data_IF_364629323877
#
_entry.id   IF_364629323877
#
_cell.length_a   1.000
_cell.length_b   1.000
_cell.length_c   1.000
_cell.angle_alpha   90.00
_cell.angle_beta   90.00
_cell.angle_gamma   90.00
#
_symmetry.space_group_name_H-M   'P 1'
#
loop_
_entity.id
_entity.type
_entity.pdbx_description
1 polymer ?
#
# COMPACT_ATOMS: atom_id res chain seq x y z
N UNK A 1 67.34 -2.33 -41.73
CA UNK A 1 67.98 -2.88 -40.54
C UNK A 1 67.64 -1.65 -39.65
N UNK A 2 66.22 -1.28 -38.75
CA UNK A 2 66.39 -0.28 -37.64
C UNK A 2 65.54 -0.79 -36.77
N UNK A 3 66.42 -0.31 -35.41
CA UNK A 3 65.89 -1.01 -34.03
C UNK A 3 64.93 0.18 -33.42
N UNK A 4 63.95 -0.73 -32.42
CA UNK A 4 63.28 -0.25 -31.24
C UNK A 4 62.83 1.17 -31.14
N UNK A 5 61.95 0.87 -30.48
CA UNK A 5 61.21 1.57 -29.23
C UNK A 5 60.56 2.87 -29.86
N UNK A 6 59.36 3.11 -29.57
CA UNK A 6 58.31 4.28 -28.88
C UNK A 6 57.29 4.09 -28.38
N UNK A 7 56.79 3.81 -26.76
CA UNK A 7 55.70 3.80 -25.88
C UNK A 7 54.31 4.38 -26.13
N UNK A 8 53.23 3.64 -26.53
CA UNK A 8 52.31 4.38 -26.19
C UNK A 8 51.15 3.61 -24.92
N UNK A 9 50.62 4.76 -24.12
CA UNK A 9 50.22 4.36 -23.03
C UNK A 9 48.88 3.95 -22.97
N UNK A 10 48.51 2.61 -22.84
CA UNK A 10 47.33 2.85 -21.49
C UNK A 10 45.89 3.54 -21.60
N UNK A 11 44.91 2.49 -20.99
CA UNK A 11 43.43 2.94 -20.48
C UNK A 11 42.12 2.94 -21.34
N UNK A 12 41.67 1.77 -21.99
CA UNK A 12 40.65 0.92 -22.18
C UNK A 12 39.43 1.45 -20.68
N UNK A 13 39.22 1.69 -20.42
CA UNK A 13 37.77 1.75 -19.88
C UNK A 13 37.39 0.10 -18.79
N UNK A 14 37.67 0.51 -17.47
CA UNK A 14 37.09 -0.03 -16.87
C UNK A 14 35.18 -0.01 -17.17
N UNK A 15 34.82 -1.46 -17.21
CA UNK A 15 33.63 -1.49 -17.28
C UNK A 15 33.35 -3.30 -16.84
N UNK A 16 34.10 -3.56 -15.63
CA UNK A 16 33.75 -4.79 -15.34
C UNK A 16 32.94 -5.29 -13.98
N UNK A 17 31.54 -5.38 -13.93
CA UNK A 17 30.94 -5.81 -12.91
C UNK A 17 31.25 -5.57 -11.28
N UNK A 18 30.42 -4.88 -10.66
CA UNK A 18 29.62 -5.05 -9.49
C UNK A 18 28.21 -4.28 -9.53
N UNK A 19 27.13 -5.02 -10.12
CA UNK A 19 26.66 -6.04 -9.37
C UNK A 19 26.52 -6.10 -7.98
N UNK A 20 25.99 -4.71 -7.62
CA UNK A 20 25.24 -3.87 -6.20
C UNK A 20 24.06 -3.37 -6.67
N UNK A 21 23.37 -3.27 -7.47
CA UNK A 21 22.25 -3.38 -7.49
C UNK A 21 21.05 -3.65 -6.60
N UNK A 22 21.21 -3.21 -5.72
CA UNK A 22 20.33 -3.29 -4.28
C UNK A 22 19.87 -2.13 -4.47
N UNK A 23 18.42 -1.59 -4.98
CA UNK A 23 18.01 -0.49 -4.35
C UNK A 23 17.02 -1.53 -2.67
N UNK A 24 18.04 -1.51 -1.98
CA UNK A 24 17.23 -1.72 -0.44
C UNK A 24 17.03 -0.26 -0.63
N UNK A 25 16.08 0.50 -1.93
CA UNK A 25 15.01 1.69 -1.49
C UNK A 25 14.50 0.85 -0.05
N UNK A 26 14.78 1.66 0.58
CA UNK A 26 14.33 1.45 2.44
C UNK A 26 12.71 2.13 1.72
N UNK A 27 11.80 1.34 1.54
CA UNK A 27 10.46 1.59 1.34
C UNK A 27 10.63 2.87 2.76
N UNK A 28 10.73 4.25 2.28
CA UNK A 28 10.03 5.46 3.08
C UNK A 28 8.46 5.07 2.33
N UNK A 29 7.97 4.40 3.30
CA UNK A 29 6.70 4.39 3.22
C UNK A 29 5.63 5.80 2.96
N UNK A 30 5.52 6.25 1.85
CA UNK A 30 5.17 7.55 1.72
C UNK A 30 4.48 8.12 3.07
N UNK A 31 4.94 9.48 3.45
CA UNK A 31 4.61 10.32 4.91
C UNK A 31 2.66 9.77 4.63
N UNK A 32 2.10 9.03 5.18
CA UNK A 32 0.80 8.40 4.95
C UNK A 32 0.50 7.54 5.81
N UNK A 33 -1.03 7.08 6.44
CA UNK A 33 -1.58 6.47 7.38
C UNK A 33 -1.13 4.94 7.16
N UNK A 34 -0.44 4.22 7.96
CA UNK A 34 -0.35 2.93 7.78
C UNK A 34 -1.22 2.14 6.94
N UNK A 35 -2.87 2.81 7.65
CA UNK A 35 -3.77 1.68 7.30
C UNK A 35 -4.33 2.21 5.74
N UNK A 36 -3.79 3.17 5.45
CA UNK A 36 -4.13 3.49 3.68
C UNK A 36 -3.21 3.40 3.08
N UNK A 37 -2.03 2.89 2.92
CA UNK A 37 -0.74 1.83 2.65
C UNK A 37 -1.47 0.58 2.58
N UNK A 38 -2.32 -0.32 3.55
CA UNK A 38 -2.61 -1.40 3.90
C UNK A 38 -4.16 -1.71 2.72
N UNK A 39 -4.91 -0.43 2.92
CA UNK A 39 -5.84 -0.64 1.65
C UNK A 39 -5.88 -0.84 0.22
N UNK A 40 -4.64 0.03 0.03
CA UNK A 40 -4.06 0.30 -1.08
C UNK A 40 -3.54 -0.98 -1.88
N UNK A 41 -2.49 -1.72 -0.75
CA UNK A 41 -2.02 -2.97 -1.26
C UNK A 41 -3.21 -3.85 -1.36
N UNK A 42 -4.23 -4.36 -0.64
CA UNK A 42 -4.58 -5.13 -0.88
C UNK A 42 -5.97 -4.83 -1.79
N UNK A 43 -5.77 -3.65 -2.55
CA UNK A 43 -6.63 -3.36 -3.44
C UNK A 43 -8.01 -3.41 -3.12
N UNK A 44 -8.39 -2.21 -1.86
CA UNK A 44 -9.50 -1.95 -1.27
C UNK A 44 -10.73 -0.95 -2.32
N UNK A 45 -11.30 -1.77 -2.44
CA UNK A 45 -12.71 -0.57 -3.41
C UNK A 45 -13.47 -0.02 -2.35
N UNK A 46 -14.11 1.12 -2.33
CA UNK A 46 -14.97 2.17 -1.53
C UNK A 46 -16.29 1.76 -1.29
N UNK A 47 -16.88 1.61 -0.83
CA UNK A 47 -18.20 0.48 -0.99
C UNK A 47 -19.49 2.19 -0.92
N UNK A 48 -19.25 2.98 0.07
CA UNK A 48 -20.00 3.97 0.49
C UNK A 48 -19.41 4.69 1.65
N UNK A 49 -20.19 5.58 2.45
CA UNK A 49 -20.39 6.37 3.48
C UNK A 49 -21.80 5.87 3.68
N UNK A 50 -21.53 5.31 5.17
CA UNK A 50 -23.25 5.62 6.25
C UNK A 50 -22.89 6.46 7.71
N UNK A 51 -23.55 7.00 8.13
CA UNK A 51 -23.53 7.75 9.51
C UNK A 51 -21.86 8.44 9.83
N UNK A 52 -21.57 9.09 8.69
CA UNK A 52 -20.30 9.48 9.19
C UNK A 52 -18.68 8.26 8.42
N UNK A 53 -19.22 7.36 8.77
CA UNK A 53 -18.07 6.06 7.86
C UNK A 53 -18.27 5.67 6.97
N UNK A 54 -16.68 5.46 6.55
CA UNK A 54 -16.40 5.02 4.81
C UNK A 54 -16.21 3.39 5.23
N UNK A 55 -17.28 3.22 4.38
CA UNK A 55 -16.64 1.31 3.98
C UNK A 55 -15.70 0.98 2.91
N UNK A 56 -15.22 -0.02 3.28
CA UNK A 56 -13.72 -0.20 2.37
C UNK A 56 -13.86 -1.91 2.25
N UNK A 57 -14.78 -2.40 0.91
CA UNK A 57 -14.18 -3.82 0.77
C UNK A 57 -13.10 -4.58 0.26
N UNK A 58 -12.51 -5.18 0.65
CA UNK A 58 -11.07 -5.84 0.63
C UNK A 58 -11.35 -7.36 -0.03
N UNK A 59 -10.93 -7.77 -1.27
CA UNK A 59 -11.47 -9.02 -1.81
C UNK A 59 -9.91 -9.85 -1.90
N UNK A 60 -10.13 -11.06 -0.44
CA UNK A 60 -8.91 -11.44 -0.90
C UNK A 60 -9.00 -13.27 -2.26
N UNK A 61 -7.53 -13.69 -2.31
CA UNK A 61 -7.60 -14.33 -3.10
C UNK A 61 -8.10 -15.47 -2.58
N UNK A 62 -8.23 -16.40 -1.49
CA UNK A 62 -9.13 -17.19 -0.97
C UNK A 62 -10.69 -17.01 -1.53
N UNK A 63 -11.07 -15.87 -1.74
CA UNK A 63 -12.23 -15.09 -2.25
C UNK A 63 -13.12 -14.92 -1.13
N UNK A 64 -12.18 -14.68 0.04
CA UNK A 64 -13.03 -14.45 1.12
C UNK A 64 -13.25 -12.80 1.12
N UNK A 65 -14.46 -12.44 1.49
CA UNK A 65 -14.79 -10.20 1.41
C UNK A 65 -14.41 -9.77 2.58
N UNK A 66 -13.55 -9.08 2.51
CA UNK A 66 -13.59 -8.60 4.25
C UNK A 66 -14.06 -6.79 3.99
N UNK A 67 -14.70 -6.29 5.15
CA UNK A 67 -15.47 -5.04 5.31
C UNK A 67 -14.76 -3.97 6.31
N UNK A 68 -13.97 -3.21 5.34
CA UNK A 68 -12.87 -2.38 7.25
C UNK A 68 -14.48 -0.78 6.94
N UNK A 69 -14.15 -0.14 8.29
CA UNK A 69 -15.02 0.96 8.21
C UNK A 69 -13.59 1.99 9.02
N UNK A 70 -14.16 3.31 8.31
CA UNK A 70 -13.44 4.02 8.44
C UNK A 70 -13.57 5.78 8.59
N UNK A 71 -13.57 5.94 10.31
CA UNK A 71 -14.00 7.52 10.81
C UNK A 71 -12.86 7.95 10.38
N UNK A 72 -12.90 9.12 9.33
CA UNK A 72 -12.05 10.12 8.66
C UNK A 72 -11.89 11.12 9.81
N UNK A 73 -12.63 11.37 10.29
CA UNK A 73 -12.57 12.53 11.34
C UNK A 73 -11.81 12.33 12.76
N UNK A 74 -12.41 10.78 12.67
CA UNK A 74 -11.58 10.46 14.32
C UNK A 74 -9.94 10.06 14.01
N UNK A 75 -10.47 9.69 12.90
CA UNK A 75 -8.55 9.02 11.92
C UNK A 75 -9.12 7.60 13.17
N UNK A 76 -9.57 6.74 13.03
CA UNK A 76 -10.01 5.72 13.59
C UNK A 76 -10.60 4.65 12.36
N UNK A 77 -10.42 3.37 12.75
CA UNK A 77 -10.87 2.05 11.80
C UNK A 77 -10.83 0.92 12.77
N UNK A 78 -11.56 0.18 12.09
CA UNK A 78 -11.77 -1.39 12.28
C UNK A 78 -12.20 -2.69 11.41
N UNK A 79 -12.37 -3.88 11.46
CA UNK A 79 -12.70 -4.62 10.66
C UNK A 79 -14.37 -4.69 10.82
N UNK A 80 -15.11 -4.42 9.96
CA UNK A 80 -16.67 -4.45 10.66
C UNK A 80 -17.25 -6.06 9.94
N UNK A 81 -17.10 -6.83 8.88
CA UNK A 81 -17.32 -7.57 8.58
C UNK A 81 -16.42 -8.74 8.06
N UNK A 82 -16.30 -10.12 8.35
CA UNK A 82 -15.29 -10.84 7.19
C UNK A 82 -16.71 -12.07 6.70
N UNK A 83 -16.75 -11.95 4.74
CA UNK A 83 -17.22 -12.82 4.90
C UNK A 83 -16.47 -14.14 3.97
N UNK A 84 -16.08 -15.00 4.51
CA UNK A 84 -15.42 -16.36 4.15
C UNK A 84 -15.97 -16.76 2.26
N UNK A 85 -15.62 -17.31 1.82
CA UNK A 85 -16.07 -18.03 0.31
C UNK A 85 -17.26 -18.93 0.60
N UNK A 86 -16.60 -19.53 1.59
CA UNK A 86 -17.79 -20.63 2.18
C UNK A 86 -19.30 -20.75 2.80
N UNK A 87 -19.15 -18.98 2.90
CA UNK A 87 -20.09 -18.59 3.34
C UNK A 87 -20.63 -17.45 4.35
N UNK A 88 -21.11 -17.78 5.48
CA UNK A 88 -21.79 -16.94 6.74
C UNK A 88 -20.51 -15.74 6.91
N UNK A 89 -21.37 -14.73 6.84
CA UNK A 89 -20.61 -13.26 7.66
C UNK A 89 -20.43 -13.38 9.11
N UNK A 90 -19.10 -13.34 9.36
CA UNK A 90 -18.56 -12.98 11.17
C UNK A 90 -18.75 -11.52 10.63
N UNK A 91 -19.65 -10.52 11.85
CA UNK A 91 -19.63 -9.74 11.89
C UNK A 91 -18.81 -9.00 13.09
N UNK A 92 -17.95 -8.28 12.87
CA UNK A 92 -17.13 -7.74 14.05
C UNK A 92 -17.75 -6.30 14.53
N UNK A 93 -17.61 -6.57 16.37
CA UNK A 93 -17.67 -5.65 17.13
C UNK A 93 -16.36 -5.14 17.79
N UNK A 94 -15.25 -5.56 16.94
CA UNK A 94 -13.91 -5.25 17.57
C UNK A 94 -13.40 -3.53 17.99
N UNK A 95 -12.53 -3.34 18.73
CA UNK A 95 -12.20 -2.07 19.20
C UNK A 95 -11.37 -1.34 18.16
N UNK A 96 -11.85 0.43 17.68
CA UNK A 96 -11.49 0.89 17.58
C UNK A 96 -9.97 1.03 17.00
N UNK A 97 -9.34 0.92 16.07
CA UNK A 97 -7.53 0.76 16.13
C UNK A 97 -7.22 2.88 15.10
N UNK A 98 -6.20 2.84 15.51
CA UNK A 98 -5.58 4.15 14.90
C UNK A 98 -5.49 4.05 13.42
N UNK A 99 -5.98 5.28 13.18
CA UNK A 99 -6.59 5.61 11.64
C UNK A 99 -4.76 6.47 11.51
N UNK A 100 -4.33 7.34 12.23
CA UNK A 100 -3.72 8.33 12.17
C UNK A 100 -3.25 8.78 10.69
N UNK A 101 -3.17 9.64 10.39
CA UNK A 101 -2.88 10.50 8.74
C UNK A 101 -4.15 10.56 7.74
N UNK A 102 -5.27 9.43 7.76
CA UNK A 102 -6.02 8.79 6.87
C UNK A 102 -7.09 9.88 6.51
N UNK A 103 -7.46 10.84 7.29
CA UNK A 103 -8.15 11.75 6.56
C UNK A 103 -7.36 12.66 5.40
N UNK A 104 -6.24 12.69 5.24
CA UNK A 104 -5.25 13.43 4.09
C UNK A 104 -5.50 12.25 2.96
N UNK A 105 -6.05 11.25 3.20
CA UNK A 105 -5.62 10.16 1.95
C UNK A 105 -6.95 9.81 1.08
N UNK A 106 -6.68 9.66 -0.02
CA UNK A 106 -8.03 9.24 -1.17
C UNK A 106 -9.47 8.44 -0.21
N UNK A 107 -8.56 7.83 1.01
CA UNK A 107 -9.86 7.15 1.43
C UNK A 107 -11.10 7.92 2.06
N UNK A 108 -10.52 9.06 2.24
CA UNK A 108 -11.28 10.12 2.66
C UNK A 108 -11.97 11.35 1.87
N UNK A 109 -10.71 11.82 1.03
CA UNK A 109 -10.64 12.73 0.48
C UNK A 109 -11.66 12.89 -1.03
N UNK A 110 -11.75 11.50 -1.32
CA UNK A 110 -12.12 11.00 -2.51
C UNK A 110 -14.00 11.15 -2.68
N UNK A 111 -14.97 12.04 -3.11
CA UNK A 111 -15.90 11.50 -3.09
C UNK A 111 -16.75 9.93 -3.18
N UNK A 112 -17.59 9.78 -2.53
CA UNK A 112 -18.47 8.01 -2.34
C UNK A 112 -19.86 8.74 -2.23
N UNK A 113 -20.29 7.70 -2.57
CA UNK A 113 -21.52 7.89 -2.69
C UNK A 113 -22.50 7.49 -1.25
N UNK A 114 -23.66 7.97 -0.61
CA UNK A 114 -24.07 7.55 0.42
C UNK A 114 -24.80 6.55 0.54
N UNK A 115 -24.69 5.61 1.45
CA UNK A 115 -25.75 4.45 1.41
C UNK A 115 -27.05 4.74 2.17
N UNK A 116 -27.76 3.99 2.20
CA UNK A 116 -29.11 4.24 2.44
C UNK A 116 -29.32 3.44 3.40
#
# INVERSE_FOLDING_TARGET
>A
MTSLFSRLPLLLTAIAGCLVSHPAAAWAAPAGSNLAVLLQAAGGQPLGLYDGVRFVRINASDGTRITVTINCEQELWRVARIEPRSGRADFRDDRFQSAAGIGRSRWCTTPVRTME
#
